data_IF_280941198893
#
_entry.id   IF_280941198893
#
_cell.length_a   1.000
_cell.length_b   1.000
_cell.length_c   1.000
_cell.angle_alpha   90.00
_cell.angle_beta   90.00
_cell.angle_gamma   90.00
#
_symmetry.space_group_name_H-M   'P 1'
#
loop_
_entity.id
_entity.type
_entity.pdbx_description
1 polymer ?
#
# COMPACT_ATOMS: atom_id res chain seq x y z
N UNK A 1 18.13 -2.49 7.67
CA UNK A 1 17.29 -2.96 5.93
C UNK A 1 18.31 -4.09 5.20
N UNK A 2 17.54 -5.05 5.52
CA UNK A 2 18.62 -6.42 4.51
C UNK A 2 18.12 -5.95 3.15
N UNK A 3 19.27 -6.58 2.60
CA UNK A 3 19.27 -6.64 0.93
C UNK A 3 18.29 -6.80 -0.01
N UNK A 4 17.00 -7.46 0.89
CA UNK A 4 15.74 -8.36 -0.01
C UNK A 4 14.94 -7.00 0.35
N UNK A 5 15.01 -5.95 1.37
CA UNK A 5 14.28 -5.07 1.89
C UNK A 5 14.22 -3.75 0.55
N UNK A 6 15.86 -3.31 0.41
CA UNK A 6 15.41 -2.27 -0.42
C UNK A 6 15.10 -2.22 -1.54
N UNK A 7 14.72 -3.00 -2.66
CA UNK A 7 13.79 -2.95 -3.99
C UNK A 7 12.49 -2.70 -3.47
N UNK A 8 12.18 -2.92 -2.77
CA UNK A 8 10.77 -3.09 -1.89
C UNK A 8 10.61 -1.20 -1.28
N UNK A 9 11.04 -0.84 -0.23
CA UNK A 9 11.33 0.33 -0.17
C UNK A 9 11.56 1.09 -1.08
N UNK A 10 11.81 1.42 -2.24
CA UNK A 10 12.23 2.22 -3.31
C UNK A 10 10.53 1.41 -4.24
N UNK A 11 10.08 0.96 -3.75
CA UNK A 11 9.17 0.88 -4.89
C UNK A 11 7.97 1.29 -4.22
N UNK A 12 7.94 1.38 -2.65
CA UNK A 12 6.97 1.97 -1.97
C UNK A 12 6.71 3.72 -2.12
N UNK A 13 8.44 3.84 -1.86
CA UNK A 13 8.82 5.37 -2.27
C UNK A 13 7.95 6.21 -3.61
N UNK A 14 8.44 5.05 -4.59
CA UNK A 14 8.19 5.66 -5.60
C UNK A 14 6.11 5.50 -5.89
N UNK A 15 5.87 4.77 -5.58
CA UNK A 15 4.35 4.86 -5.21
C UNK A 15 3.84 5.76 -5.19
N UNK A 16 3.80 6.45 -3.77
CA UNK A 16 3.98 7.53 -2.97
C UNK A 16 4.32 8.69 -4.03
N UNK A 17 5.09 9.14 -4.78
CA UNK A 17 6.04 9.59 -5.25
C UNK A 17 5.07 9.89 -6.78
N UNK A 18 4.46 8.79 -7.86
CA UNK A 18 3.48 8.88 -8.64
C UNK A 18 2.08 9.40 -8.24
N UNK A 19 1.74 8.59 -7.25
CA UNK A 19 0.27 9.06 -6.81
C UNK A 19 0.32 10.87 -6.44
N UNK A 20 1.49 11.29 -5.97
CA UNK A 20 1.32 12.38 -5.86
C UNK A 20 1.62 13.86 -7.16
N UNK A 21 2.12 13.01 -7.93
CA UNK A 21 1.97 13.29 -9.73
C UNK A 21 1.49 13.63 -10.27
N UNK A 22 0.57 12.41 -10.30
CA UNK A 22 -0.65 12.54 -10.98
C UNK A 22 -1.96 13.85 -10.66
N UNK A 23 -1.61 14.45 -9.90
CA UNK A 23 -2.07 15.28 -10.01
C UNK A 23 -1.72 16.38 -9.55
N UNK A 24 -0.28 16.27 -9.35
CA UNK A 24 0.76 17.99 -9.29
C UNK A 24 0.55 18.26 -7.85
N UNK A 25 0.33 17.01 -6.80
CA UNK A 25 0.40 17.54 -5.39
C UNK A 25 2.10 17.59 -4.87
N UNK A 26 2.12 18.57 -4.51
CA UNK A 26 3.48 18.47 -3.77
C UNK A 26 3.64 18.33 -1.88
N UNK A 27 4.44 18.03 -1.24
CA UNK A 27 4.18 17.86 0.27
C UNK A 27 3.43 19.29 1.02
N UNK A 28 3.70 20.48 0.98
CA UNK A 28 2.92 21.31 1.54
C UNK A 28 1.49 21.07 0.81
N UNK A 29 1.05 21.00 0.25
CA UNK A 29 -0.44 21.03 -0.10
C UNK A 29 -0.87 19.37 0.13
N UNK A 30 0.35 18.48 0.21
CA UNK A 30 -0.51 17.06 0.67
C UNK A 30 -0.79 17.56 2.29
N UNK A 31 -0.07 18.02 2.70
CA UNK A 31 0.15 18.56 4.60
C UNK A 31 -1.24 19.04 4.87
N UNK A 32 -1.26 20.49 4.18
CA UNK A 32 -2.61 20.73 4.04
C UNK A 32 -4.44 20.10 3.62
N UNK A 33 -3.68 19.11 2.65
CA UNK A 33 -5.39 18.69 2.40
C UNK A 33 -5.45 17.64 3.38
N UNK A 34 -4.27 16.66 4.19
CA UNK A 34 -4.54 15.60 4.74
C UNK A 34 -5.14 16.39 6.48
N UNK A 35 -4.67 17.85 6.96
CA UNK A 35 -5.06 18.20 7.63
C UNK A 35 -6.85 18.62 7.67
N UNK A 36 -7.09 18.60 6.58
CA UNK A 36 -8.79 18.76 6.36
C UNK A 36 -9.19 17.98 6.15
N UNK A 37 -8.83 17.10 6.03
CA UNK A 37 -9.16 15.23 6.11
C UNK A 37 -9.10 14.59 7.56
N UNK A 38 -8.70 15.51 8.43
CA UNK A 38 -8.27 15.23 9.64
C UNK A 38 -7.37 14.56 10.13
N UNK A 39 -6.46 14.32 9.41
CA UNK A 39 -5.15 13.35 9.15
C UNK A 39 -4.01 14.10 9.75
N UNK A 40 -3.25 14.22 10.83
CA UNK A 40 -2.52 14.91 11.48
C UNK A 40 -0.81 14.84 10.91
N UNK A 41 -0.68 15.74 9.88
CA UNK A 41 0.91 15.07 9.44
C UNK A 41 1.71 16.30 9.55
N UNK A 42 3.09 15.68 9.25
CA UNK A 42 4.29 16.66 9.20
C UNK A 42 5.20 16.66 8.21
N UNK A 43 5.58 17.76 7.49
CA UNK A 43 6.18 17.75 6.47
C UNK A 43 7.31 16.98 5.92
N UNK A 44 8.15 17.37 6.99
CA UNK A 44 9.30 16.90 7.12
C UNK A 44 9.40 15.24 7.53
N UNK A 45 9.26 14.93 8.88
CA UNK A 45 9.04 13.62 9.19
C UNK A 45 8.10 12.54 8.04
N UNK A 46 6.92 13.41 7.05
CA UNK A 46 6.62 12.62 5.86
C UNK A 46 7.25 12.21 4.65
N UNK A 47 8.07 13.56 4.46
CA UNK A 47 9.14 13.52 3.20
C UNK A 47 10.32 12.27 3.58
N UNK A 48 10.91 11.87 5.10
CA UNK A 48 11.54 11.44 5.55
C UNK A 48 11.13 9.86 5.62
N UNK A 49 9.89 9.69 5.71
CA UNK A 49 9.58 8.26 5.87
C UNK A 49 9.53 7.60 4.33
N UNK A 50 8.97 8.51 3.60
CA UNK A 50 8.42 8.22 2.02
C UNK A 50 9.79 8.15 1.19
N UNK A 51 10.86 8.85 1.94
CA UNK A 51 12.26 8.53 1.18
C UNK A 51 12.97 7.31 1.63
N UNK A 52 12.62 6.84 2.86
CA UNK A 52 13.45 5.70 3.15
C UNK A 52 11.91 4.42 2.52
N UNK A 53 10.98 4.52 2.15
CA UNK A 53 9.92 3.47 2.18
C UNK A 53 9.30 3.30 2.39
N UNK A 54 9.14 3.92 4.38
CA UNK A 54 8.45 3.27 4.97
C UNK A 54 7.58 3.82 5.69
N UNK A 55 6.33 3.33 4.65
CA UNK A 55 5.09 4.04 4.90
C UNK A 55 4.14 2.99 5.15
N UNK A 56 2.95 3.40 5.86
CA UNK A 56 1.72 2.73 6.00
C UNK A 56 1.06 2.59 4.80
N UNK A 57 -0.30 1.62 4.57
CA UNK A 57 -0.76 1.56 2.88
C UNK A 57 -1.82 2.48 3.39
N UNK A 58 -2.32 3.31 4.43
CA UNK A 58 -3.31 4.04 4.90
C UNK A 58 -3.05 5.14 4.32
N UNK A 59 -1.76 5.74 4.16
CA UNK A 59 -1.28 7.29 3.93
C UNK A 59 -1.45 6.77 2.26
N UNK A 60 -1.19 5.82 1.21
CA UNK A 60 -1.49 5.81 0.04
C UNK A 60 -2.81 6.21 -0.33
N UNK A 61 -4.09 5.60 0.57
CA UNK A 61 -4.95 5.42 0.37
C UNK A 61 -5.75 7.36 0.89
N UNK A 62 -4.92 7.83 1.93
CA UNK A 62 -5.22 8.94 2.34
C UNK A 62 -4.68 9.77 0.73
N UNK A 63 -3.72 9.72 0.54
CA UNK A 63 -3.01 10.51 -0.87
C UNK A 63 -3.81 10.60 -1.49
N UNK A 64 -4.56 9.61 -2.35
CA UNK A 64 -5.78 9.28 -3.34
C UNK A 64 -6.88 9.92 -3.10
N UNK A 65 -7.27 9.79 -1.71
CA UNK A 65 -8.34 10.41 -1.61
C UNK A 65 -8.45 11.88 -1.55
N UNK A 66 -7.21 12.48 -0.75
CA UNK A 66 -7.16 14.06 -1.02
C UNK A 66 -6.52 14.54 -2.18
N UNK A 67 -5.75 13.99 -2.93
CA UNK A 67 -5.36 14.30 -4.00
C UNK A 67 -6.91 14.21 -5.11
N UNK A 68 -7.47 13.87 -4.77
CA UNK A 68 -8.98 13.08 -5.88
C UNK A 68 -8.72 12.56 -6.75
N UNK A 69 -7.50 11.88 -6.89
CA UNK A 69 -7.12 11.11 -7.92
C UNK A 69 -7.99 9.70 -7.64
N UNK A 70 -8.59 9.52 -8.75
CA UNK A 70 -9.12 7.82 -8.98
C UNK A 70 -8.41 6.63 -8.54
N UNK A 71 -9.57 5.87 -7.77
CA UNK A 71 -8.33 4.84 -7.02
C UNK A 71 -8.95 3.80 -8.00
N UNK A 72 -8.28 2.62 -8.37
CA UNK A 72 -8.97 1.17 -8.67
C UNK A 72 -10.16 0.71 -8.67
N UNK A 73 -10.92 0.46 -9.88
CA UNK A 73 -12.01 0.26 -9.57
C UNK A 73 -12.52 -1.07 -8.62
N UNK A 74 -11.27 -1.58 -8.52
CA UNK A 74 -11.94 -3.11 -7.24
C UNK A 74 -11.66 -2.38 -5.85
N UNK A 75 -11.34 -1.31 -5.78
CA UNK A 75 -11.28 -0.55 -4.59
C UNK A 75 -12.30 0.81 -4.38
N UNK A 76 -13.16 0.71 -5.21
CA UNK A 76 -13.85 1.76 -4.98
C UNK A 76 -15.07 1.73 -4.06
N UNK A 77 -15.45 0.54 -3.67
CA UNK A 77 -16.67 0.12 -2.15
C UNK A 77 -15.50 0.12 -1.36
N UNK A 78 -14.11 -0.05 -1.28
CA UNK A 78 -13.83 -0.30 0.05
C UNK A 78 -13.44 1.30 0.30
N UNK A 79 -12.96 2.49 -0.81
CA UNK A 79 -12.75 3.92 -0.45
C UNK A 79 -14.26 4.46 -0.25
N UNK A 80 -15.54 4.16 -0.60
CA UNK A 80 -16.27 4.46 -0.12
C UNK A 80 -17.14 4.24 1.24
N UNK A 81 -16.36 3.50 1.96
CA UNK A 81 -16.67 2.98 3.23
C UNK A 81 -16.82 3.89 4.02
N UNK A 82 -17.38 3.76 5.02
CA UNK A 82 -17.61 4.38 6.33
C UNK A 82 -16.63 4.20 7.15
N UNK A 83 -15.81 5.14 7.54
CA UNK A 83 -14.89 4.60 9.17
C UNK A 83 -13.79 5.07 9.35
N UNK A 84 -12.69 4.60 9.78
CA UNK A 84 -11.14 4.67 9.90
C UNK A 84 -10.72 4.27 8.72
N UNK A 85 -9.28 4.77 8.39
CA UNK A 85 -8.34 4.26 7.31
C UNK A 85 -8.03 3.47 7.10
N UNK A 86 -7.52 2.71 8.44
CA UNK A 86 -7.08 1.11 8.32
C UNK A 86 -8.95 0.47 8.29
N UNK A 87 -9.76 0.61 8.51
CA UNK A 87 -10.70 -0.56 8.25
C UNK A 87 -10.69 -0.22 6.82
N UNK A 88 -10.36 0.87 6.13
CA UNK A 88 -10.63 0.87 4.39
C UNK A 88 -9.71 -0.16 3.95
N UNK A 89 -8.51 0.26 4.61
CA UNK A 89 -6.95 -0.86 3.99
C UNK A 89 -7.24 -1.94 4.22
N UNK A 90 -8.41 -2.78 5.54
CA UNK A 90 -8.36 -4.04 5.48
C UNK A 90 -9.44 -4.51 4.47
N UNK A 91 -10.68 -3.71 4.15
CA UNK A 91 -11.49 -3.51 2.60
C UNK A 91 -11.17 -3.93 1.72
N UNK A 92 -9.54 -2.87 1.27
CA UNK A 92 -8.94 -3.16 -0.04
C UNK A 92 -8.34 -4.52 -0.26
N UNK A 93 -7.90 -4.48 0.86
CA UNK A 93 -6.98 -5.75 1.12
C UNK A 93 -8.39 -6.89 0.71
N UNK A 94 -9.29 -7.06 1.43
CA UNK A 94 -10.13 -7.87 1.32
C UNK A 94 -10.49 -7.90 -0.46
N UNK A 95 -10.97 -7.08 -1.14
CA UNK A 95 -11.35 -6.86 -1.84
C UNK A 95 -10.43 -7.60 -3.29
N UNK A 96 -8.83 -7.68 -2.57
CA UNK A 96 -8.00 -8.28 -3.90
C UNK A 96 -7.89 -9.79 -3.55
N UNK A 97 -7.87 -9.81 -2.25
CA UNK A 97 -8.26 -11.47 -1.93
C UNK A 97 -9.17 -12.50 -2.76
N UNK A 98 -10.62 -11.34 -2.45
CA UNK A 98 -11.96 -12.18 -3.02
C UNK A 98 -11.34 -12.28 -4.67
N UNK A 99 -10.50 -11.98 -5.36
CA UNK A 99 -10.41 -11.95 -6.97
C UNK A 99 -9.73 -13.10 -7.10
N UNK A 100 -9.05 -14.00 -6.24
CA UNK A 100 -8.62 -15.48 -5.77
C UNK A 100 -9.41 -16.42 -4.59
N UNK A 101 -10.54 -16.62 -4.64
CA UNK A 101 -10.74 -17.09 -3.72
C UNK A 101 -10.56 -18.74 -3.28
N UNK A 102 -9.26 -19.00 -3.86
CA UNK A 102 -8.46 -20.45 -3.78
C UNK A 102 -7.11 -20.32 -2.30
N UNK A 103 -6.96 -18.67 -2.44
CA UNK A 103 -5.71 -17.84 -1.44
C UNK A 103 -6.13 -18.42 0.19
N UNK A 104 -6.01 -18.98 0.44
CA UNK A 104 -6.31 -18.76 1.87
C UNK A 104 -4.97 -18.26 2.43
N UNK A 105 -5.46 -18.10 3.83
CA UNK A 105 -4.06 -17.16 4.57
C UNK A 105 -3.11 -18.45 4.52
N UNK A 106 -2.69 -19.44 4.74
CA UNK A 106 -1.41 -20.27 4.39
C UNK A 106 -0.98 -20.03 3.37
N UNK A 107 -1.40 -20.25 2.22
CA UNK A 107 -1.58 -20.31 0.76
C UNK A 107 -0.66 -18.75 0.38
N UNK A 108 -1.17 -17.93 1.34
CA UNK A 108 -0.94 -16.09 0.93
C UNK A 108 0.57 -16.44 1.53
N UNK A 109 0.71 -16.43 3.02
CA UNK A 109 1.94 -16.81 3.53
C UNK A 109 3.22 -17.86 2.64
N UNK A 110 2.61 -18.47 2.06
CA UNK A 110 3.69 -19.31 1.29
C UNK A 110 3.96 -18.80 -0.13
N UNK A 111 3.36 -18.52 -0.55
CA UNK A 111 3.43 -17.04 -1.70
C UNK A 111 4.27 -15.82 -1.43
N UNK A 112 3.99 -15.40 0.38
CA UNK A 112 5.27 -13.86 0.44
C UNK A 112 6.30 -14.66 0.80
N UNK A 113 6.75 -15.95 1.55
CA UNK A 113 8.25 -16.67 1.42
C UNK A 113 8.75 -16.73 0.43
N UNK A 114 8.19 -17.00 -1.07
CA UNK A 114 8.78 -17.43 -2.57
C UNK A 114 9.22 -15.52 -2.36
N UNK A 115 8.58 -14.65 -1.94
CA UNK A 115 8.86 -13.24 -2.51
C UNK A 115 10.27 -12.74 -1.38
N UNK A 116 10.21 -13.25 -0.52
CA UNK A 116 11.61 -13.01 0.35
C UNK A 116 11.03 -12.52 1.86
N UNK A 117 10.09 -12.81 2.05
CA UNK A 117 9.00 -11.89 3.20
C UNK A 117 9.13 -13.28 3.84
N UNK A 118 10.26 -12.90 5.55
CA UNK A 118 9.91 -13.56 6.62
C UNK A 118 8.83 -13.07 7.53
N UNK A 119 7.56 -13.69 7.66
CA UNK A 119 6.59 -13.28 8.86
C UNK A 119 5.61 -14.90 8.85
N UNK A 120 5.26 -14.64 9.91
CA UNK A 120 4.37 -15.78 10.55
C UNK A 120 3.16 -15.15 10.15
N UNK A 121 2.03 -16.16 10.40
CA UNK A 121 1.05 -16.55 10.14
C UNK A 121 0.28 -15.76 10.82
N UNK A 122 0.46 -15.38 12.32
CA UNK A 122 -0.10 -14.84 13.42
C UNK A 122 0.51 -13.38 13.33
N UNK A 123 1.18 -12.80 12.97
CA UNK A 123 1.82 -11.46 12.57
C UNK A 123 1.23 -10.94 11.30
N UNK A 124 1.31 -11.50 10.28
CA UNK A 124 0.70 -11.34 9.15
C UNK A 124 -1.32 -11.18 9.93
N UNK A 125 -1.85 -12.22 10.47
CA UNK A 125 -3.48 -11.91 10.42
C UNK A 125 -3.70 -10.87 11.50
N UNK A 126 -2.73 -10.54 11.83
CA UNK A 126 -3.05 -9.42 13.24
C UNK A 126 -2.63 -7.96 12.09
N UNK A 127 -1.84 -8.43 11.31
CA UNK A 127 -1.69 -6.86 10.31
C UNK A 127 -2.63 -6.55 9.65
N UNK A 128 -3.01 -7.58 9.10
CA UNK A 128 -4.38 -7.35 8.42
C UNK A 128 -5.96 -7.11 8.94
N UNK A 129 -5.92 -7.88 9.87
CA UNK A 129 -7.29 -7.21 10.53
C UNK A 129 -7.42 -6.29 11.04
N UNK A 130 -5.84 -6.05 11.58
CA UNK A 130 -5.98 -4.32 12.10
C UNK A 130 -5.74 -2.98 11.19
N UNK A 131 -5.47 -3.97 10.04
CA UNK A 131 -5.19 -2.72 8.95
C UNK A 131 -4.18 -1.72 8.55
N UNK A 132 -3.16 -2.35 9.71
CA UNK A 132 -1.78 -1.55 9.74
C UNK A 132 -0.81 -2.35 9.73
N UNK A 133 -0.96 -1.91 8.14
CA UNK A 133 0.45 -2.69 7.45
C UNK A 133 0.84 -1.79 6.32
N UNK A 134 2.36 -1.81 6.32
CA UNK A 134 3.28 -1.28 5.41
C UNK A 134 2.34 -0.81 3.61
N UNK A 135 2.98 -0.26 3.16
CA UNK A 135 2.66 -0.08 1.77
C UNK A 135 3.60 -1.28 0.93
N UNK A 136 4.75 -1.34 1.19
CA UNK A 136 6.08 -2.22 1.25
C UNK A 136 5.30 -3.72 1.26
N UNK A 137 4.68 -4.10 2.37
CA UNK A 137 3.99 -5.15 2.63
C UNK A 137 2.46 -5.45 1.41
N UNK A 138 1.88 -4.55 1.33
CA UNK A 138 0.70 -4.51 0.60
C UNK A 138 1.65 -4.49 -0.64
N UNK A 139 2.56 -4.04 -1.51
CA UNK A 139 3.15 -4.57 -2.86
C UNK A 139 3.38 -5.66 -2.89
N UNK A 140 3.90 -6.37 -2.29
CA UNK A 140 4.14 -7.93 -2.01
C UNK A 140 3.31 -8.32 -2.36
N UNK A 141 2.03 -8.50 -1.61
CA UNK A 141 0.57 -8.85 -1.56
C UNK A 141 0.29 -8.82 -3.22
N UNK A 142 0.07 -7.66 -3.82
CA UNK A 142 -0.10 -7.52 -4.79
C UNK A 142 1.04 -8.14 -5.88
N UNK A 143 2.04 -8.79 -5.88
CA UNK A 143 2.90 -9.28 -6.44
C UNK A 143 2.59 -10.80 -6.52
N UNK A 144 2.56 -11.54 -5.39
CA UNK A 144 2.07 -13.03 -5.10
C UNK A 144 0.82 -13.15 -5.57
N UNK A 145 -0.51 -11.74 -5.61
CA UNK A 145 -1.86 -12.42 -5.74
C UNK A 145 -1.67 -11.56 -7.60
N UNK A 146 -0.45 -11.32 -8.02
CA UNK A 146 -0.59 -10.79 -9.13
C UNK A 146 -1.71 -9.67 -10.03
N UNK A 147 -1.84 -9.19 -9.11
CA UNK A 147 -2.88 -8.02 -8.79
C UNK A 147 -2.82 -6.97 -9.97
N UNK A 148 -3.19 -6.60 -10.60
CA UNK A 148 -3.38 -5.52 -11.83
C UNK A 148 -3.94 -3.67 -11.20
N UNK A 149 -4.49 -4.05 -9.72
CA UNK A 149 -4.83 -2.67 -9.87
C UNK A 149 -3.74 -1.26 -8.97
N UNK A 150 -2.43 -1.74 -9.23
CA UNK A 150 -1.47 -0.96 -9.29
C UNK A 150 -0.62 -0.79 -10.15
N UNK A 151 -0.82 -0.95 -11.12
CA UNK A 151 -0.45 -0.54 -12.78
C UNK A 151 -0.98 0.82 -12.76
N UNK A 152 -1.32 1.36 -12.37
CA UNK A 152 -1.57 3.16 -12.63
C UNK A 152 -0.58 3.70 -11.41
N UNK A 153 0.39 3.59 -11.08
CA UNK A 153 0.71 3.69 -9.67
C UNK A 153 2.60 2.95 -9.88
N UNK A 154 2.23 1.81 -10.45
CA UNK A 154 4.06 1.44 -10.29
C UNK A 154 3.73 -0.22 -11.91
N UNK A 155 4.91 -0.13 -12.09
CA UNK A 155 4.84 -0.86 -13.41
C UNK A 155 5.36 -2.42 -12.63
N UNK A 156 4.17 -3.57 -13.15
CA UNK A 156 4.52 -5.17 -12.96
C UNK A 156 5.67 -5.68 -12.97
N UNK A 157 6.30 -4.78 -14.12
CA UNK A 157 7.95 -5.58 -14.26
C UNK A 157 8.86 -4.93 -13.08
N UNK A 158 8.38 -3.79 -12.51
CA UNK A 158 9.22 -3.07 -11.21
C UNK A 158 9.00 -4.06 -10.33
N UNK A 159 7.59 -5.02 -10.00
CA UNK A 159 7.03 -5.72 -8.81
C UNK A 159 7.82 -7.11 -9.36
N UNK A 160 8.02 -7.80 -10.23
CA UNK A 160 8.40 -9.14 -10.27
C UNK A 160 9.96 -8.68 -10.05
N UNK A 161 11.10 -7.35 -10.77
CA UNK A 161 12.34 -7.67 -10.57
C UNK A 161 12.40 -7.16 -9.04
N UNK A 162 11.25 -6.84 -8.49
CA UNK A 162 11.58 -6.88 -6.45
C UNK A 162 11.49 -8.13 -5.74
N UNK A 163 10.94 -8.89 -6.55
CA UNK A 163 10.20 -10.36 -6.43
C UNK A 163 11.69 -11.50 -5.97
N UNK A 164 11.98 -11.17 -7.31
CA UNK A 164 13.86 -11.82 -7.44
C UNK A 164 14.95 -11.55 -7.16
#
# INVERSE_FOLDING_TARGET
MSAAEAPWASLSSRVIHVAMAREGCSYARLIDALAEAGVDEVERPLIARVARGSVKFTLLLQIIHVTGARPPALWMEAFASEGTWEARAQAVLAAELTQQPWVTPDELLHRLAVVGVSTTAKTMLSHLSAGDFSLTFFLQCMTVLRSQSMDAYVDSRALVSAAM
#
